data_IF_212759156599
#
_entry.id   IF_212759156599
#
_cell.length_a   1.000
_cell.length_b   1.000
_cell.length_c   1.000
_cell.angle_alpha   90.00
_cell.angle_beta   90.00
_cell.angle_gamma   90.00
#
_symmetry.space_group_name_H-M   'P 1'
#
loop_
_entity.id
_entity.type
_entity.pdbx_description
1 polymer ?
#
# COMPACT_ATOMS: atom_id res chain seq x y z
N UNK A 1 75.29 65.24 18.49
CA UNK A 1 74.56 65.02 17.14
C UNK A 1 73.31 64.50 17.76
N UNK A 2 72.58 65.04 17.49
CA UNK A 2 70.56 64.86 17.68
C UNK A 2 70.45 63.83 16.95
N UNK A 3 69.63 62.96 17.61
CA UNK A 3 68.73 63.15 17.23
C UNK A 3 67.72 62.36 18.07
N UNK A 4 66.49 62.93 18.23
CA UNK A 4 65.20 62.69 19.21
C UNK A 4 64.13 62.22 18.17
N UNK A 5 63.64 60.91 19.03
CA UNK A 5 62.75 60.22 18.82
C UNK A 5 61.29 60.13 19.52
N UNK A 6 60.46 61.46 19.29
CA UNK A 6 59.61 61.18 20.57
C UNK A 6 58.76 59.96 20.38
N UNK A 7 58.65 59.97 21.68
CA UNK A 7 57.26 58.65 22.18
C UNK A 7 55.70 59.16 21.10
N UNK A 8 54.96 58.37 20.42
CA UNK A 8 53.94 58.24 20.56
C UNK A 8 53.22 56.85 21.55
N UNK A 9 52.33 57.45 22.69
CA UNK A 9 51.78 56.28 23.50
C UNK A 9 50.45 56.71 22.93
N UNK A 10 50.29 55.03 22.99
CA UNK A 10 48.80 54.99 22.36
C UNK A 10 47.90 55.31 23.61
N UNK A 11 46.48 55.71 23.11
CA UNK A 11 45.78 56.42 24.00
C UNK A 11 44.92 55.54 24.12
N UNK A 12 44.22 55.45 25.47
CA UNK A 12 43.41 54.11 25.99
C UNK A 12 42.29 53.90 24.87
N UNK A 13 41.62 54.70 24.24
CA UNK A 13 41.05 54.24 23.13
C UNK A 13 41.42 52.93 22.05
N UNK A 14 42.47 53.02 22.04
CA UNK A 14 43.03 52.23 20.97
C UNK A 14 43.92 51.04 21.83
N UNK A 15 43.65 50.89 23.14
CA UNK A 15 43.41 49.48 23.99
C UNK A 15 42.02 48.94 24.22
N UNK A 16 41.45 49.94 24.37
CA UNK A 16 39.47 49.69 24.25
C UNK A 16 39.31 49.12 22.84
N UNK A 17 39.57 49.87 21.54
CA UNK A 17 39.94 49.18 20.33
C UNK A 17 40.36 47.57 20.24
N UNK A 18 41.35 47.87 20.81
CA UNK A 18 42.15 46.27 20.48
C UNK A 18 41.43 44.92 21.67
N UNK A 19 41.11 45.56 22.64
CA UNK A 19 40.13 44.79 23.63
C UNK A 19 38.56 44.47 22.67
N UNK A 20 38.21 45.80 22.39
CA UNK A 20 36.37 45.50 21.62
C UNK A 20 37.50 44.22 20.43
N UNK A 21 37.93 44.55 19.65
CA UNK A 21 38.17 43.28 18.38
C UNK A 21 38.83 42.61 18.61
N UNK A 22 39.23 42.07 19.85
CA UNK A 22 39.92 41.04 20.40
C UNK A 22 38.55 40.38 20.96
N UNK A 23 37.96 41.15 22.14
CA UNK A 23 36.48 40.67 22.14
C UNK A 23 35.57 40.29 21.21
N UNK A 24 35.78 40.97 20.02
CA UNK A 24 34.53 40.45 18.62
C UNK A 24 35.24 39.48 18.07
N UNK A 25 36.56 39.27 18.35
CA UNK A 25 36.75 37.33 17.78
C UNK A 25 37.02 36.68 18.72
N UNK A 26 37.21 36.78 19.91
CA UNK A 26 36.64 36.13 20.74
C UNK A 26 35.16 35.35 21.32
N UNK A 27 34.46 36.76 20.72
CA UNK A 27 32.76 36.68 20.55
C UNK A 27 32.31 35.48 19.01
N UNK A 28 33.02 35.56 18.29
CA UNK A 28 33.70 35.23 16.99
C UNK A 28 33.78 33.63 16.99
N UNK A 29 34.79 33.60 18.14
CA UNK A 29 34.99 31.78 18.59
C UNK A 29 34.07 31.18 19.26
N UNK A 30 32.97 32.13 19.86
CA UNK A 30 31.60 31.58 20.89
C UNK A 30 30.30 31.06 20.33
N UNK A 31 30.54 30.76 19.08
CA UNK A 31 29.59 30.04 18.38
C UNK A 31 29.93 28.41 18.40
N UNK A 32 29.65 27.70 19.43
CA UNK A 32 30.08 26.37 19.35
C UNK A 32 29.47 25.22 18.47
N UNK A 33 30.15 25.48 17.19
CA UNK A 33 29.65 24.22 16.55
C UNK A 33 31.51 23.59 16.91
N UNK A 34 31.39 22.65 17.95
CA UNK A 34 32.27 21.71 17.97
C UNK A 34 32.47 21.03 16.59
N UNK A 35 33.53 20.93 16.20
CA UNK A 35 34.11 20.52 14.90
C UNK A 35 35.11 19.24 15.37
N UNK A 36 35.12 17.63 14.71
CA UNK A 36 36.23 16.86 14.89
C UNK A 36 37.08 17.18 13.48
N UNK A 37 38.45 18.01 13.61
CA UNK A 37 39.36 18.43 12.91
C UNK A 37 40.48 17.99 12.96
N UNK A 38 40.97 17.84 11.38
CA UNK A 38 42.49 17.42 11.48
C UNK A 38 42.88 18.90 11.15
N UNK A 39 43.65 19.33 11.47
CA UNK A 39 44.56 20.51 11.85
C UNK A 39 43.35 21.61 11.42
N UNK A 40 43.46 22.28 10.16
CA UNK A 40 42.45 23.77 10.07
C UNK A 40 41.32 22.79 9.21
N UNK A 41 40.94 21.94 9.06
CA UNK A 41 39.91 21.51 8.07
C UNK A 41 39.00 20.33 9.13
N UNK A 42 37.50 21.20 9.18
CA UNK A 42 36.75 20.15 9.88
C UNK A 42 36.05 18.88 8.95
N UNK A 43 36.77 17.93 9.64
CA UNK A 43 35.81 16.72 8.61
C UNK A 43 34.34 16.48 9.78
N UNK A 44 34.05 16.63 10.80
CA UNK A 44 32.66 16.22 11.63
C UNK A 44 32.44 17.79 12.25
N UNK A 45 30.99 17.38 11.56
CA UNK A 45 30.17 18.61 12.91
C UNK A 45 29.37 17.63 13.87
N UNK A 46 30.05 18.18 14.94
CA UNK A 46 29.14 18.00 16.00
C UNK A 46 27.78 19.04 16.36
N UNK A 47 26.93 18.75 16.45
CA UNK A 47 25.59 19.11 16.80
C UNK A 47 25.23 18.71 18.03
N UNK A 48 25.55 20.01 19.04
CA UNK A 48 24.84 20.15 20.05
C UNK A 48 23.32 20.87 20.75
N UNK A 49 22.99 19.54 19.89
CA UNK A 49 21.59 19.62 20.22
C UNK A 49 21.20 20.03 22.32
N UNK A 50 21.34 21.68 22.27
CA UNK A 50 21.41 21.90 23.81
C UNK A 50 19.56 21.65 24.09
N UNK A 51 19.10 20.71 23.59
CA UNK A 51 17.71 20.10 23.95
C UNK A 51 17.89 19.18 25.01
N UNK A 52 17.08 19.89 26.04
CA UNK A 52 17.29 18.71 27.66
C UNK A 52 16.82 17.12 27.54
N UNK A 53 16.07 17.25 26.43
CA UNK A 53 16.23 15.06 26.40
C UNK A 53 17.06 14.47 25.35
N UNK A 54 18.32 15.27 24.85
CA UNK A 54 19.32 14.09 23.84
C UNK A 54 20.72 13.87 24.85
N UNK A 55 20.37 12.01 25.06
CA UNK A 55 21.30 11.15 25.65
C UNK A 55 22.70 11.65 25.76
N UNK A 56 22.85 12.07 24.61
CA UNK A 56 24.38 12.38 24.35
C UNK A 56 24.63 13.19 22.87
N UNK A 57 25.71 13.18 22.89
CA UNK A 57 26.30 14.09 21.54
C UNK A 57 26.19 13.41 20.49
N UNK A 58 25.81 14.12 19.32
CA UNK A 58 25.49 13.74 17.96
C UNK A 58 26.49 14.51 16.96
N UNK A 59 26.94 13.59 16.17
CA UNK A 59 28.17 13.62 15.30
C UNK A 59 27.85 13.38 13.43
N UNK A 60 28.10 14.46 12.55
CA UNK A 60 27.99 14.41 11.55
C UNK A 60 29.35 14.34 10.92
N UNK A 61 29.24 13.69 9.83
CA UNK A 61 31.01 13.33 8.85
C UNK A 61 30.50 13.31 7.18
N UNK A 62 29.54 14.21 7.25
CA UNK A 62 28.57 13.48 5.54
C UNK A 62 29.49 14.41 4.63
N UNK A 63 29.86 13.47 3.65
CA UNK A 63 30.47 13.80 2.56
C UNK A 63 31.95 13.85 2.62
N UNK A 64 32.50 13.02 3.18
CA UNK A 64 33.88 12.88 3.94
C UNK A 64 34.45 11.05 3.47
N UNK A 65 34.87 10.73 1.87
CA UNK A 65 35.21 9.64 1.96
C UNK A 65 36.54 9.30 2.64
N UNK A 66 37.27 9.53 3.48
CA UNK A 66 38.61 9.46 4.30
C UNK A 66 38.17 9.61 5.48
N UNK A 67 36.93 9.76 6.32
CA UNK A 67 36.55 9.70 7.57
C UNK A 67 37.53 8.84 8.35
N UNK A 68 36.88 7.11 8.00
CA UNK A 68 37.63 6.20 8.68
C UNK A 68 38.93 5.67 8.15
N UNK A 69 39.62 6.60 7.61
CA UNK A 69 41.08 6.06 7.26
C UNK A 69 41.74 7.07 8.30
N UNK A 70 41.00 8.14 9.24
CA UNK A 70 41.57 9.33 10.11
C UNK A 70 41.65 8.35 11.69
N UNK A 71 43.15 8.32 12.49
CA UNK A 71 43.34 8.36 13.60
C UNK A 71 42.68 9.11 14.56
N UNK A 72 41.62 9.13 14.94
CA UNK A 72 40.74 9.59 16.10
C UNK A 72 39.68 9.04 16.71
N UNK A 73 39.80 9.90 17.92
CA UNK A 73 38.58 8.53 18.95
C UNK A 73 37.53 9.51 18.93
N UNK A 74 36.52 8.35 19.32
CA UNK A 74 35.21 9.46 19.26
C UNK A 74 35.23 9.60 20.82
N UNK A 75 35.16 11.38 21.25
CA UNK A 75 34.32 10.72 22.91
C UNK A 75 33.52 10.31 23.29
N UNK A 76 33.38 9.92 24.52
CA UNK A 76 32.81 9.16 25.31
C UNK A 76 31.54 9.43 25.50
N UNK A 77 31.40 10.68 25.28
CA UNK A 77 29.92 11.58 25.34
C UNK A 77 29.28 11.34 24.21
N UNK A 78 29.48 11.03 22.95
CA UNK A 78 28.89 10.50 21.63
C UNK A 78 27.95 10.02 21.67
N UNK A 79 27.01 10.01 21.49
CA UNK A 79 25.57 8.57 21.29
C UNK A 79 25.45 8.27 20.06
N UNK A 80 25.43 9.36 19.21
CA UNK A 80 25.01 8.88 17.79
C UNK A 80 25.97 9.27 16.43
N UNK A 81 26.61 8.98 15.60
CA UNK A 81 27.25 8.93 14.39
C UNK A 81 26.78 8.91 13.00
N UNK A 82 26.45 9.92 12.38
CA UNK A 82 26.21 10.27 11.05
C UNK A 82 27.26 10.32 10.25
N UNK A 83 27.58 8.88 9.49
CA UNK A 83 28.76 8.67 8.31
C UNK A 83 27.89 8.72 6.95
N UNK A 84 26.66 8.80 6.91
CA UNK A 84 25.67 8.76 5.61
C UNK A 84 26.37 9.84 4.55
N UNK A 85 26.00 9.46 3.24
CA UNK A 85 25.99 10.26 2.13
C UNK A 85 28.27 10.57 1.93
N UNK A 86 28.61 9.11 2.13
CA UNK A 86 30.22 9.74 2.57
C UNK A 86 31.12 8.50 1.08
N UNK A 87 29.85 7.95 0.34
CA UNK A 87 31.01 7.24 -0.74
C UNK A 87 31.73 6.41 -0.57
N UNK A 88 32.01 5.76 0.94
CA UNK A 88 32.34 4.92 1.03
C UNK A 88 32.34 3.22 0.74
N UNK A 89 33.17 2.99 0.36
CA UNK A 89 33.13 1.38 -0.96
C UNK A 89 33.31 0.36 0.84
N UNK A 90 33.97 0.34 1.30
CA UNK A 90 34.24 -0.76 2.31
C UNK A 90 33.77 -0.08 3.98
N UNK A 91 33.96 -0.77 4.97
CA UNK A 91 33.74 -0.61 6.41
C UNK A 91 35.33 -1.40 6.96
N UNK A 92 36.32 -0.57 6.91
CA UNK A 92 38.06 -0.68 7.57
C UNK A 92 37.73 -0.35 9.24
N UNK A 93 38.88 -1.40 9.67
CA UNK A 93 38.62 -1.19 11.07
C UNK A 93 39.18 0.42 11.80
N UNK A 94 38.41 0.98 11.82
CA UNK A 94 38.63 2.50 13.02
C UNK A 94 37.81 2.51 13.92
N UNK A 95 39.21 3.96 14.56
CA UNK A 95 38.86 4.15 16.06
C UNK A 95 37.39 4.56 16.06
N UNK A 96 36.54 4.91 15.31
CA UNK A 96 35.01 5.66 15.04
C UNK A 96 34.19 4.66 15.17
N UNK A 97 34.64 3.41 15.00
CA UNK A 97 33.96 2.50 14.55
C UNK A 97 33.80 1.26 16.45
N UNK A 98 35.62 1.83 17.26
CA UNK A 98 35.41 1.04 18.61
C UNK A 98 34.61 2.33 19.53
N UNK A 99 34.03 2.05 19.76
CA UNK A 99 33.00 2.89 21.25
C UNK A 99 32.54 2.07 21.88
N UNK A 100 32.37 2.67 23.24
CA UNK A 100 31.50 2.21 24.14
C UNK A 100 30.37 3.13 24.35
N UNK A 101 30.61 4.17 24.03
CA UNK A 101 29.32 5.06 24.40
C UNK A 101 28.43 5.27 22.96
N UNK A 102 28.59 4.85 21.86
CA UNK A 102 27.81 4.98 21.01
C UNK A 102 26.67 4.31 20.61
N UNK A 103 25.65 4.99 20.54
CA UNK A 103 23.92 3.98 20.13
C UNK A 103 23.55 3.78 18.95
N UNK A 104 23.64 5.16 18.38
CA UNK A 104 23.10 5.33 16.92
C UNK A 104 24.33 5.04 16.08
N UNK A 105 24.28 4.46 14.90
CA UNK A 105 25.56 4.32 13.92
C UNK A 105 24.52 4.21 12.74
N UNK A 106 24.73 5.27 11.48
CA UNK A 106 24.17 5.29 10.20
C UNK A 106 25.07 5.48 8.98
N UNK A 107 25.21 4.52 8.53
CA UNK A 107 25.95 4.40 7.36
C UNK A 107 25.34 4.09 6.26
N UNK A 108 24.45 4.59 5.91
CA UNK A 108 23.09 4.90 4.74
C UNK A 108 23.38 5.61 3.49
N UNK A 109 23.88 5.41 2.71
CA UNK A 109 23.74 6.02 1.17
C UNK A 109 25.29 6.34 0.86
N UNK A 110 25.80 4.73 1.20
CA UNK A 110 27.41 4.88 0.59
C UNK A 110 27.40 3.78 -0.52
N UNK A 111 28.74 3.28 -0.61
CA UNK A 111 28.84 2.41 -1.71
C UNK A 111 29.47 0.56 -1.15
N UNK A 112 29.12 0.83 0.54
CA UNK A 112 29.35 -0.48 1.26
C UNK A 112 29.30 -1.20 0.13
N UNK A 113 30.19 -2.59 -0.27
CA UNK A 113 29.77 -3.70 -0.56
C UNK A 113 29.98 -5.06 -0.11
N UNK A 114 30.34 -4.75 1.56
CA UNK A 114 30.61 -6.07 2.57
C UNK A 114 31.11 -5.33 3.72
N UNK A 115 30.21 -6.09 4.78
CA UNK A 115 30.66 -5.86 6.44
C UNK A 115 31.48 -7.46 6.67
N UNK A 116 32.83 -7.03 7.02
CA UNK A 116 33.64 -7.90 7.61
C UNK A 116 33.95 -7.94 8.71
N UNK A 117 34.17 -8.99 9.38
CA UNK A 117 34.32 -9.50 10.80
C UNK A 117 34.84 -8.36 11.51
N UNK A 118 34.96 -8.29 12.69
CA UNK A 118 35.78 -7.06 13.82
C UNK A 118 35.74 -6.18 13.13
N UNK A 119 35.00 -5.38 12.37
CA UNK A 119 35.28 -4.34 11.83
C UNK A 119 34.17 -2.95 12.96
N UNK A 120 33.14 -3.90 14.05
CA UNK A 120 31.99 -3.06 14.57
C UNK A 120 32.31 -3.49 16.12
N UNK A 121 33.12 -2.80 17.11
CA UNK A 121 33.02 -2.97 18.21
C UNK A 121 32.67 -1.67 18.82
N UNK A 122 31.21 -1.87 19.23
CA UNK A 122 30.12 -0.93 19.62
C UNK A 122 28.80 -1.73 20.31
N UNK A 123 29.64 -2.10 21.81
CA UNK A 123 28.66 -3.20 22.63
C UNK A 123 27.45 -2.42 23.28
N UNK A 124 27.58 -1.09 23.01
CA UNK A 124 26.07 -0.02 23.73
C UNK A 124 24.82 0.10 22.29
N UNK A 125 25.81 -0.08 20.96
CA UNK A 125 24.77 0.48 19.58
C UNK A 125 23.21 -0.92 19.84
N UNK A 126 22.30 -0.07 19.67
CA UNK A 126 20.76 0.02 19.80
C UNK A 126 20.47 -0.46 17.92
N UNK A 127 21.25 1.09 17.07
CA UNK A 127 20.65 1.42 15.89
C UNK A 127 21.43 1.16 15.28
N UNK A 128 21.65 0.44 14.10
CA UNK A 128 22.29 0.61 12.59
C UNK A 128 21.48 0.62 11.27
N UNK A 129 21.79 1.66 10.64
CA UNK A 129 21.54 1.72 9.42
C UNK A 129 22.32 1.53 8.25
N UNK A 130 22.39 0.45 7.33
CA UNK A 130 23.38 0.26 6.38
C UNK A 130 22.32 0.60 5.11
N UNK A 131 21.18 0.96 5.27
CA UNK A 131 20.26 1.11 3.90
C UNK A 131 21.29 1.71 2.85
N UNK A 132 20.61 1.48 1.25
CA UNK A 132 21.31 2.23 0.19
C UNK A 132 22.76 2.05 0.36
N UNK A 133 22.92 1.01 0.37
CA UNK A 133 24.34 0.48 -0.31
C UNK A 133 24.54 -0.41 -0.87
N UNK A 134 26.04 -0.98 -1.56
CA UNK A 134 26.00 -1.79 -2.41
C UNK A 134 25.97 -3.26 -1.66
N UNK A 135 25.58 -3.85 -0.37
CA UNK A 135 25.78 -4.41 -0.01
C UNK A 135 25.48 -6.08 -0.43
N UNK A 136 26.40 -7.07 -0.75
CA UNK A 136 26.04 -8.44 -1.28
C UNK A 136 26.42 -9.18 -0.01
N UNK A 137 27.14 -8.99 1.04
CA UNK A 137 27.69 -9.72 1.76
C UNK A 137 27.98 -8.79 2.93
N UNK A 138 27.28 -10.24 4.52
CA UNK A 138 27.87 -9.81 5.55
C UNK A 138 28.23 -10.59 5.95
N UNK A 139 29.22 -11.02 6.89
CA UNK A 139 30.24 -11.68 7.43
C UNK A 139 29.35 -12.51 8.25
N UNK A 140 29.66 -13.57 9.19
CA UNK A 140 28.92 -14.43 10.03
C UNK A 140 29.13 -13.29 11.41
N UNK A 141 30.21 -13.22 11.76
CA UNK A 141 30.65 -12.67 12.76
C UNK A 141 30.78 -11.08 12.99
N UNK A 142 30.20 -10.53 11.58
CA UNK A 142 30.30 -9.17 11.83
C UNK A 142 29.47 -8.28 12.83
N UNK A 143 28.78 -9.10 13.46
CA UNK A 143 27.88 -8.46 14.52
C UNK A 143 28.23 -8.82 16.15
N UNK A 144 29.33 -9.76 15.62
CA UNK A 144 29.28 -10.41 17.28
C UNK A 144 29.46 -9.30 18.85
N UNK A 145 29.95 -8.13 18.42
CA UNK A 145 30.42 -7.35 19.15
C UNK A 145 29.05 -6.35 19.70
N UNK A 146 28.01 -6.04 18.39
CA UNK A 146 26.43 -5.22 18.53
C UNK A 146 25.38 -6.02 18.80
N UNK A 147 25.72 -6.91 20.43
CA UNK A 147 24.68 -7.93 20.76
C UNK A 147 23.59 -7.41 21.18
N UNK A 148 23.42 -5.71 21.94
CA UNK A 148 22.55 -5.14 22.25
C UNK A 148 21.26 -3.86 21.19
N UNK A 149 21.79 -4.88 19.86
CA UNK A 149 21.15 -4.19 18.43
C UNK A 149 19.83 -4.44 18.74
N UNK A 150 19.23 -3.39 18.77
CA UNK A 150 17.37 -3.50 18.63
C UNK A 150 17.05 -2.76 17.16
N UNK A 151 17.65 -1.93 16.72
CA UNK A 151 17.16 -1.58 15.22
C UNK A 151 18.09 -1.93 13.87
N UNK A 152 17.99 -2.89 12.86
CA UNK A 152 18.56 -2.97 11.87
C UNK A 152 18.17 -2.59 10.44
N UNK A 153 18.57 -1.61 9.88
CA UNK A 153 18.08 -1.62 8.20
C UNK A 153 19.40 -1.76 7.33
N UNK A 154 19.17 -2.98 6.58
CA UNK A 154 19.69 -3.53 5.44
C UNK A 154 18.90 -3.25 4.35
N UNK A 155 17.85 -2.75 3.99
CA UNK A 155 17.20 -2.22 2.85
C UNK A 155 18.14 -1.45 1.38
N UNK A 156 17.37 -2.06 0.49
CA UNK A 156 18.12 -1.84 -1.27
C UNK A 156 19.58 -1.54 -0.95
N UNK A 157 19.90 -2.95 -0.62
CA UNK A 157 21.24 -3.58 -1.09
C UNK A 157 21.10 -4.35 -2.34
N UNK A 158 22.15 -5.26 -2.25
CA UNK A 158 21.99 -6.56 -3.14
C UNK A 158 22.49 -7.56 -2.41
N UNK A 159 21.44 -8.28 -1.49
CA UNK A 159 21.16 -9.44 -1.14
C UNK A 159 20.53 -10.29 -1.69
N UNK A 160 21.39 -11.66 -2.34
CA UNK A 160 20.20 -12.67 -3.17
C UNK A 160 19.70 -13.86 -2.40
N UNK A 161 20.28 -13.41 -1.49
CA UNK A 161 19.93 -15.11 -0.21
C UNK A 161 20.58 -14.70 1.05
N UNK A 162 19.51 -15.16 1.93
CA UNK A 162 19.96 -14.75 3.56
C UNK A 162 20.75 -15.93 4.06
N UNK A 163 21.60 -17.00 3.37
CA UNK A 163 23.03 -17.38 3.51
C UNK A 163 23.92 -16.61 3.50
N UNK A 164 24.09 -14.78 2.43
CA UNK A 164 24.56 -14.25 2.42
C UNK A 164 24.82 -13.16 4.10
N UNK A 165 23.87 -13.31 5.01
CA UNK A 165 23.60 -12.37 6.27
C UNK A 165 23.60 -13.69 7.48
N UNK A 166 23.71 -13.01 8.88
CA UNK A 166 23.64 -13.91 8.99
C UNK A 166 23.33 -13.19 11.07
N UNK A 167 22.00 -13.33 11.16
CA UNK A 167 21.65 -13.09 12.65
C UNK A 167 21.97 -13.41 13.88
N UNK A 168 22.30 -14.87 13.96
CA UNK A 168 22.76 -15.45 15.27
C UNK A 168 23.08 -14.41 16.59
N UNK A 169 24.10 -13.30 16.57
CA UNK A 169 24.32 -12.71 17.33
C UNK A 169 23.51 -11.91 18.22
N UNK A 170 22.00 -11.72 17.42
CA UNK A 170 21.58 -10.18 17.60
C UNK A 170 20.05 -10.64 18.13
N UNK A 171 20.60 -11.25 19.27
CA UNK A 171 19.42 -11.86 20.44
C UNK A 171 18.39 -10.61 21.37
N UNK A 172 18.85 -9.60 20.56
CA UNK A 172 17.99 -8.22 20.99
C UNK A 172 17.38 -7.48 20.52
N UNK A 173 17.15 -7.59 18.89
CA UNK A 173 16.88 -7.33 17.80
C UNK A 173 15.28 -7.24 18.01
N UNK A 174 14.78 -5.88 17.72
CA UNK A 174 13.03 -5.99 17.65
C UNK A 174 12.95 -5.50 16.26
N UNK A 175 13.41 -4.74 15.87
CA UNK A 175 12.99 -4.29 14.55
C UNK A 175 14.15 -4.57 12.76
N UNK A 176 13.61 -5.05 12.08
CA UNK A 176 14.46 -5.67 11.07
C UNK A 176 13.81 -4.74 9.69
N UNK A 177 14.58 -4.22 9.04
CA UNK A 177 14.27 -3.86 7.41
C UNK A 177 15.25 -4.48 6.70
N UNK A 178 14.23 -4.85 5.46
CA UNK A 178 15.36 -5.97 4.53
C UNK A 178 14.89 -5.46 2.64
N UNK A 179 13.52 -4.03 2.79
CA UNK A 179 13.21 -3.87 1.85
C UNK A 179 14.08 -4.06 0.63
N UNK A 180 13.47 -3.84 -0.37
CA UNK A 180 14.29 -3.91 -1.75
C UNK A 180 15.52 -5.01 -1.95
N UNK A 181 15.52 -5.82 -1.44
CA UNK A 181 16.65 -6.67 -1.92
C UNK A 181 16.15 -7.81 -2.40
N UNK A 182 16.83 -9.20 -3.22
CA UNK A 182 16.80 -10.23 -3.80
C UNK A 182 16.37 -11.91 -3.44
N UNK A 183 15.71 -11.38 -1.87
CA UNK A 183 15.70 -12.61 -1.19
C UNK A 183 14.79 -13.28 -1.26
N UNK A 184 13.64 -12.79 -1.88
CA UNK A 184 12.44 -13.80 -2.35
C UNK A 184 12.47 -15.30 -2.08
N UNK A 185 13.40 -15.79 -3.69
CA UNK A 185 13.42 -17.39 -3.44
C UNK A 185 13.91 -17.86 -2.64
N UNK A 186 14.77 -17.23 -1.56
CA UNK A 186 15.69 -18.04 -0.08
C UNK A 186 14.28 -18.42 0.99
N UNK A 187 13.48 -17.59 0.84
CA UNK A 187 11.85 -17.50 1.71
C UNK A 187 11.09 -18.06 1.47
N UNK A 188 11.27 -18.55 0.19
CA UNK A 188 10.49 -19.50 -0.49
C UNK A 188 10.60 -20.99 0.18
N UNK A 189 11.84 -21.44 0.36
CA UNK A 189 12.28 -22.57 0.86
C UNK A 189 12.68 -22.49 2.12
N UNK A 190 13.03 -21.33 2.87
CA UNK A 190 13.65 -21.76 4.27
C UNK A 190 12.86 -20.67 5.43
N UNK A 191 12.64 -20.48 6.43
CA UNK A 191 11.96 -19.88 7.95
C UNK A 191 13.33 -19.08 8.39
N UNK A 192 13.19 -17.82 8.00
CA UNK A 192 14.19 -16.78 9.03
C UNK A 192 13.51 -16.93 10.45
N UNK A 193 13.14 -17.38 11.05
CA UNK A 193 12.56 -17.71 11.83
C UNK A 193 13.14 -19.13 13.03
N UNK A 194 13.35 -19.32 12.10
CA UNK A 194 14.37 -20.76 12.66
C UNK A 194 15.70 -20.74 13.15
N UNK A 195 15.77 -21.46 14.67
CA UNK A 195 16.83 -21.21 15.25
C UNK A 195 18.25 -21.54 14.89
N UNK A 196 17.79 -23.02 13.78
CA UNK A 196 19.25 -23.54 13.32
C UNK A 196 19.34 -23.20 12.22
N UNK A 197 18.86 -21.94 11.18
CA UNK A 197 18.88 -21.23 9.61
C UNK A 197 19.16 -20.39 10.42
N UNK A 198 19.00 -19.07 10.21
CA UNK A 198 19.56 -17.59 10.03
C UNK A 198 19.63 -16.74 11.35
N UNK A 199 18.99 -17.15 12.31
CA UNK A 199 18.64 -16.53 13.58
C UNK A 199 18.29 -15.59 14.08
N UNK A 200 17.22 -15.17 13.42
CA UNK A 200 15.91 -13.62 13.75
C UNK A 200 15.55 -14.96 15.42
N UNK A 201 15.05 -13.86 15.91
CA UNK A 201 14.35 -14.87 17.42
C UNK A 201 13.27 -13.79 17.59
N UNK A 202 12.15 -14.63 18.79
CA UNK A 202 10.81 -14.73 18.57
C UNK A 202 11.01 -12.91 19.04
N UNK A 203 11.47 -12.05 19.40
CA UNK A 203 11.70 -10.45 20.37
C UNK A 203 11.33 -10.03 18.83
N UNK A 204 11.36 -10.29 17.83
CA UNK A 204 11.10 -9.11 16.83
C UNK A 204 9.67 -9.09 16.32
N UNK A 205 9.06 -7.61 16.82
CA UNK A 205 8.34 -6.98 16.72
C UNK A 205 8.03 -6.01 15.20
N UNK A 206 8.93 -5.76 14.61
CA UNK A 206 8.64 -5.26 13.38
C UNK A 206 9.44 -5.48 12.35
N UNK A 207 8.71 -6.54 11.09
CA UNK A 207 9.60 -7.00 10.01
C UNK A 207 8.71 -6.18 8.45
N UNK A 208 10.03 -5.99 7.82
CA UNK A 208 10.12 -5.32 6.76
C UNK A 208 10.72 -6.08 5.32
N UNK A 209 10.03 -6.51 4.50
CA UNK A 209 9.81 -7.10 3.62
C UNK A 209 9.86 -6.85 2.22
N UNK A 210 9.73 -5.98 2.07
CA UNK A 210 8.90 -4.78 0.98
C UNK A 210 9.71 -5.18 -0.31
N UNK A 211 8.80 -5.72 -1.71
CA UNK A 211 10.11 -5.75 -2.67
C UNK A 211 11.05 -6.43 -2.83
N UNK A 212 11.19 -7.84 -1.91
CA UNK A 212 12.05 -8.38 -1.94
C UNK A 212 12.27 -9.24 -3.33
N UNK A 213 11.12 -9.58 -4.12
CA UNK A 213 10.78 -10.58 -5.46
C UNK A 213 9.98 -11.80 -5.08
N UNK A 214 9.42 -11.88 -3.61
CA UNK A 214 8.88 -12.74 -2.63
C UNK A 214 7.36 -13.08 -3.65
N UNK A 215 7.41 -14.75 -4.40
CA UNK A 215 6.47 -15.10 -4.89
C UNK A 215 5.25 -15.74 -4.18
N UNK A 216 5.41 -16.31 -3.04
CA UNK A 216 4.84 -17.24 -1.69
C UNK A 216 5.70 -16.98 -0.72
N UNK A 217 4.72 -17.32 0.23
CA UNK A 217 5.06 -17.40 1.64
C UNK A 217 5.43 -18.91 2.21
N UNK A 218 6.82 -19.30 2.37
CA UNK A 218 6.46 -20.44 3.10
C UNK A 218 5.40 -21.18 4.14
N UNK A 219 4.80 -22.33 4.24
CA UNK A 219 3.53 -22.76 5.16
C UNK A 219 3.99 -22.11 7.04
N UNK A 220 5.17 -22.64 7.42
CA UNK A 220 5.79 -22.42 8.46
C UNK A 220 6.30 -21.29 8.89
N UNK A 221 6.20 -20.14 7.70
CA UNK A 221 7.57 -18.74 8.17
C UNK A 221 6.39 -18.15 9.20
N UNK A 222 6.26 -17.99 9.64
CA UNK A 222 5.55 -17.47 11.43
C UNK A 222 5.33 -18.82 12.56
N UNK A 223 5.28 -19.86 12.10
CA UNK A 223 5.38 -20.63 13.38
C UNK A 223 5.93 -20.31 14.60
N UNK A 224 7.01 -19.92 14.69
CA UNK A 224 7.51 -19.65 15.33
C UNK A 224 7.88 -18.03 16.36
N UNK A 225 6.98 -16.92 15.06
CA UNK A 225 6.56 -15.79 15.72
C UNK A 225 5.83 -14.97 16.97
N UNK A 226 5.84 -15.06 17.84
CA UNK A 226 4.78 -14.96 18.93
C UNK A 226 4.34 -13.25 19.57
N UNK A 227 5.84 -12.65 18.83
CA UNK A 227 5.57 -10.74 19.29
C UNK A 227 5.55 -10.17 18.39
N UNK A 228 5.11 -10.51 16.74
CA UNK A 228 5.26 -9.89 15.26
C UNK A 228 3.77 -8.76 15.54
N UNK A 229 4.19 -7.27 15.50
CA UNK A 229 3.15 -6.10 15.75
C UNK A 229 3.12 -6.20 14.46
N UNK A 230 4.14 -5.96 13.52
CA UNK A 230 3.85 -4.90 12.25
C UNK A 230 5.16 -6.01 11.08
N UNK A 231 3.64 -6.17 9.84
CA UNK A 231 4.36 -7.09 8.94
C UNK A 231 3.98 -6.35 7.70
N UNK A 232 5.39 -5.51 6.88
CA UNK A 232 5.26 -5.33 5.67
C UNK A 232 6.30 -6.10 4.65
N UNK A 233 5.05 -6.54 3.67
CA UNK A 233 5.61 -7.66 2.82
C UNK A 233 5.28 -7.21 1.48
N UNK A 234 4.72 -5.75 1.36
CA UNK A 234 3.79 -4.99 0.28
C UNK A 234 5.18 -5.56 -0.80
N UNK A 235 5.15 -4.71 -1.98
CA UNK A 235 5.12 -5.02 -3.48
C UNK A 235 6.03 -6.05 -3.33
N UNK A 236 5.55 -7.25 -3.55
CA UNK A 236 6.16 -8.24 -4.00
C UNK A 236 5.01 -8.85 -4.97
N UNK A 237 5.49 -10.49 -5.21
CA UNK A 237 4.69 -11.35 -6.03
C UNK A 237 3.85 -12.18 -5.70
N UNK A 238 3.32 -12.04 -4.56
CA UNK A 238 2.27 -13.06 -3.48
C UNK A 238 0.95 -12.52 -4.55
N UNK A 239 0.30 -14.15 -4.71
CA UNK A 239 -0.90 -14.35 -6.10
C UNK A 239 -2.01 -14.76 -4.87
N UNK A 240 -1.56 -15.12 -3.64
CA UNK A 240 -2.75 -15.98 -2.89
C UNK A 240 -1.86 -15.84 -1.71
N UNK A 241 -3.52 -15.53 -0.77
CA UNK A 241 -3.00 -15.03 0.66
C UNK A 241 -2.87 -16.30 1.34
N UNK A 242 -1.39 -15.75 2.68
CA UNK A 242 -1.38 -17.16 3.59
C UNK A 242 -1.62 -17.04 4.91
N UNK A 243 -1.38 -18.03 5.48
CA UNK A 243 -1.37 -17.66 7.13
C UNK A 243 -0.72 -16.62 7.91
N UNK A 244 -1.28 -16.31 8.44
CA UNK A 244 -1.15 -14.61 9.18
C UNK A 244 -0.86 -14.77 10.69
N UNK A 245 0.11 -14.21 11.25
CA UNK A 245 0.16 -14.42 12.90
C UNK A 245 -0.82 -13.27 13.56
N UNK A 246 -1.55 -13.94 14.19
CA UNK A 246 -2.13 -13.06 15.43
C UNK A 246 -2.15 -12.43 15.98
N UNK A 247 -0.89 -12.27 15.48
CA UNK A 247 -0.65 -11.06 17.11
C UNK A 247 -0.30 -9.64 16.21
N UNK A 248 -0.96 -9.58 14.95
CA UNK A 248 -0.32 -8.12 13.86
C UNK A 248 -1.30 -7.34 14.73
N UNK A 249 -0.41 -5.99 14.82
CA UNK A 249 -1.35 -4.81 14.90
C UNK A 249 -0.92 -3.39 13.88
N UNK A 250 -0.35 -4.40 12.74
CA UNK A 250 -0.42 -3.57 11.71
C UNK A 250 0.43 -4.28 10.20
N UNK A 251 -0.74 -4.36 8.99
CA UNK A 251 0.05 -5.11 7.82
C UNK A 251 -0.39 -4.48 6.56
N UNK A 252 1.34 -4.52 5.98
CA UNK A 252 0.71 -4.06 5.12
C UNK A 252 1.00 -5.23 3.61
N UNK A 253 0.27 -5.34 2.67
CA UNK A 253 -0.22 -6.26 1.44
C UNK A 253 0.47 -5.66 -0.15
N UNK A 254 -0.02 -4.30 0.08
CA UNK A 254 0.17 -3.32 -1.19
C UNK A 254 0.84 -3.99 -2.21
N UNK A 255 0.57 -3.45 -3.17
CA UNK A 255 1.09 -3.99 -4.70
C UNK A 255 1.71 -5.67 -5.07
N UNK A 256 0.95 -6.32 -4.00
CA UNK A 256 0.96 -7.81 -4.37
C UNK A 256 0.21 -8.20 -5.40
N UNK A 257 0.31 -9.25 -6.44
CA UNK A 257 -0.37 -9.57 -7.24
C UNK A 257 -1.91 -10.20 -6.76
N UNK A 258 -2.33 -9.86 -5.71
CA UNK A 258 -3.46 -10.78 -5.13
C UNK A 258 -4.72 -10.46 -5.53
N UNK A 259 -5.42 -11.84 -6.06
CA UNK A 259 -6.61 -11.94 -7.03
C UNK A 259 -7.83 -12.08 -6.52
N UNK A 260 -8.18 -12.31 -5.84
CA UNK A 260 -9.21 -12.34 -4.23
C UNK A 260 -8.97 -12.46 -2.76
N UNK A 261 -10.08 -12.12 -2.21
CA UNK A 261 -9.63 -12.18 -0.45
C UNK A 261 -10.91 -12.93 0.07
N UNK A 262 -11.35 -13.66 1.19
CA UNK A 262 -12.58 -14.13 1.59
C UNK A 262 -12.66 -13.83 3.21
N UNK A 263 -13.50 -13.70 3.85
CA UNK A 263 -14.09 -13.58 5.09
C UNK A 263 -13.22 -14.65 5.94
N UNK A 264 -12.31 -15.60 5.66
CA UNK A 264 -11.68 -16.55 6.84
C UNK A 264 -10.04 -15.93 6.64
N UNK A 265 -9.41 -15.31 5.44
CA UNK A 265 -8.09 -14.54 5.38
C UNK A 265 -7.59 -13.74 6.22
N UNK A 266 -8.61 -13.37 7.16
CA UNK A 266 -7.89 -11.78 8.71
C UNK A 266 -9.22 -12.35 9.64
N UNK A 267 -9.29 -13.65 9.31
CA UNK A 267 -10.29 -13.95 11.05
C UNK A 267 -9.63 -14.17 12.01
N UNK A 268 -8.57 -14.53 11.95
CA UNK A 268 -7.71 -13.93 13.64
C UNK A 268 -6.99 -13.29 13.52
N UNK A 269 -7.31 -12.16 13.19
CA UNK A 269 -6.42 -10.78 12.81
C UNK A 269 -6.81 -10.09 14.59
N UNK A 270 -7.52 -10.08 15.18
CA UNK A 270 -8.60 -9.53 16.20
C UNK A 270 -7.75 -8.36 16.92
N UNK A 271 -6.49 -8.00 16.88
CA UNK A 271 -5.59 -6.85 17.41
C UNK A 271 -5.20 -6.07 16.02
N UNK A 272 -5.70 -6.51 14.93
CA UNK A 272 -5.18 -5.40 13.97
C UNK A 272 -5.80 -4.23 13.43
N UNK A 273 -4.52 -3.12 13.46
CA UNK A 273 -5.39 -1.78 13.75
C UNK A 273 -4.93 -1.29 12.45
N UNK A 274 -4.62 -1.18 11.68
CA UNK A 274 -3.93 -1.13 10.02
C UNK A 274 -3.92 -2.01 9.61
N UNK A 275 -4.38 -1.77 8.43
CA UNK A 275 -4.71 -2.71 7.17
C UNK A 275 -4.59 -2.02 5.93
N UNK A 276 -3.80 -2.48 5.26
CA UNK A 276 -3.30 -2.28 3.59
C UNK A 276 -3.28 -2.59 2.48
N UNK A 277 -4.22 -2.87 1.76
CA UNK A 277 -4.69 -3.48 0.67
C UNK A 277 -4.57 -3.26 -0.53
N UNK A 278 -3.60 -1.66 -1.04
CA UNK A 278 -3.76 -1.04 -1.67
C UNK A 278 -2.91 -1.87 -2.93
N UNK A 279 -3.35 -1.34 -4.42
CA UNK A 279 -3.26 -1.78 -5.78
C UNK A 279 -2.81 -3.35 -6.13
N UNK A 280 -3.38 -4.56 -5.52
CA UNK A 280 -4.04 -5.40 -5.48
C UNK A 280 -4.53 -5.75 -6.64
N UNK A 281 -4.78 -6.87 -7.32
CA UNK A 281 -5.52 -7.52 -8.60
C UNK A 281 -7.07 -8.37 -8.10
N UNK A 282 -7.62 -7.43 -6.50
CA UNK A 282 -9.05 -7.82 -6.26
C UNK A 282 -10.43 -7.58 -7.30
N UNK A 283 -10.85 -8.32 -7.35
CA UNK A 283 -12.30 -7.84 -7.97
C UNK A 283 -13.37 -7.45 -7.41
N UNK A 284 -13.67 -7.83 -6.12
CA UNK A 284 -14.41 -7.87 -5.17
C UNK A 284 -14.51 -8.05 -3.68
N UNK A 285 -14.64 -6.49 -3.41
CA UNK A 285 -14.67 -7.53 -1.58
C UNK A 285 -15.97 -8.24 -1.09
N UNK A 286 -15.65 -9.04 -0.70
CA UNK A 286 -16.83 -10.34 -0.42
C UNK A 286 -17.19 -9.79 0.72
N UNK A 287 -18.50 -11.02 1.21
CA UNK A 287 -19.28 -10.51 2.33
C UNK A 287 -18.35 -11.33 3.48
N UNK A 288 -18.08 -10.26 5.10
CA UNK A 288 -17.66 -10.77 6.03
C UNK A 288 -16.10 -10.60 5.72
N UNK A 289 -15.37 -10.40 4.78
CA UNK A 289 -13.76 -10.02 4.70
C UNK A 289 -13.13 -9.30 5.89
N UNK A 290 -13.93 -8.39 6.50
CA UNK A 290 -13.08 -7.65 7.81
C UNK A 290 -13.96 -8.24 9.07
N UNK A 291 -15.09 -8.68 8.94
CA UNK A 291 -15.96 -8.58 10.62
C UNK A 291 -15.34 -9.35 11.18
N UNK A 292 -14.55 -9.69 11.61
CA UNK A 292 -13.56 -10.36 12.86
C UNK A 292 -12.80 -9.27 12.85
N UNK A 293 -12.31 -8.16 12.41
CA UNK A 293 -11.51 -6.71 12.91
C UNK A 293 -11.87 -6.12 13.96
N UNK A 294 -12.59 -6.50 14.51
CA UNK A 294 -12.86 -5.61 15.74
C UNK A 294 -12.19 -4.17 16.39
N UNK A 295 -10.30 -4.50 16.06
CA UNK A 295 -9.58 -3.14 16.46
C UNK A 295 -9.29 -2.15 15.21
N UNK A 296 -10.19 -2.32 14.34
CA UNK A 296 -9.73 -2.40 13.15
C UNK A 296 -9.92 -0.25 13.32
N UNK A 297 -8.87 0.01 12.69
CA UNK A 297 -9.46 2.26 12.19
C UNK A 297 -8.65 2.32 11.68
N UNK A 298 -8.05 1.45 10.52
CA UNK A 298 -8.06 1.87 9.04
C UNK A 298 -7.49 1.08 8.27
N UNK A 299 -8.72 1.25 7.33
CA UNK A 299 -8.57 0.65 6.18
C UNK A 299 -8.03 1.12 4.75
N UNK A 300 -7.57 0.53 3.68
CA UNK A 300 -6.67 1.62 2.37
C UNK A 300 -7.15 -0.08 1.48
N UNK A 301 -7.86 0.37 0.29
CA UNK A 301 -8.13 -0.33 -0.82
C UNK A 301 -7.98 0.70 -1.87
N UNK A 302 -6.44 0.98 -1.77
CA UNK A 302 -6.21 2.59 -3.06
C UNK A 302 -5.88 1.49 -4.19
N UNK A 303 -6.46 2.26 -5.36
CA UNK A 303 -5.74 1.61 -6.86
C UNK A 303 -5.98 0.04 -7.05
N UNK A 304 -7.23 -0.39 -6.24
CA UNK A 304 -7.83 -1.59 -6.62
C UNK A 304 -7.90 -1.94 -8.20
N UNK A 305 -7.88 -1.71 -9.28
CA UNK A 305 -7.75 -1.19 -10.72
C UNK A 305 -9.33 -2.34 -11.34
N UNK A 306 -8.96 -3.48 -10.79
CA UNK A 306 -10.17 -4.88 -10.92
C UNK A 306 -11.01 -4.28 -9.73
N UNK A 307 -11.34 -3.52 -8.66
CA UNK A 307 -12.35 -3.89 -7.86
C UNK A 307 -13.41 -3.12 -8.57
N UNK A 308 -14.43 -4.03 -8.63
CA UNK A 308 -16.25 -3.56 -9.50
C UNK A 308 -16.86 -3.47 -8.36
N UNK A 309 -17.26 -4.24 -7.53
CA UNK A 309 -17.91 -4.64 -5.94
C UNK A 309 -17.19 -4.66 -4.90
N UNK A 310 -18.02 -4.30 -3.72
CA UNK A 310 -17.86 -3.85 -2.42
C UNK A 310 -19.35 -4.38 -1.96
N UNK A 311 -19.10 -5.72 -1.33
CA UNK A 311 -20.03 -6.19 -0.29
C UNK A 311 -20.75 -5.37 0.68
N UNK A 312 -22.22 -5.02 1.15
CA UNK A 312 -22.44 -4.31 1.84
C UNK A 312 -22.66 -5.01 3.04
N UNK A 313 -22.29 -6.36 3.45
CA UNK A 313 -21.46 -7.09 5.18
C UNK A 313 -20.61 -7.59 5.01
N UNK A 314 -19.41 -6.52 4.16
CA UNK A 314 -17.92 -6.62 4.17
C UNK A 314 -17.77 -6.40 5.82
N UNK A 315 -18.26 -5.71 6.73
CA UNK A 315 -17.96 -5.45 8.06
C UNK A 315 -18.84 -6.34 8.98
N UNK A 316 -19.75 -7.37 8.06
CA UNK A 316 -20.45 -7.88 9.49
C UNK A 316 -21.94 -7.56 9.04
N UNK A 317 -23.24 -8.21 9.48
CA UNK A 317 -24.51 -7.69 9.11
C UNK A 317 -24.24 -6.94 10.38
N UNK A 318 -24.14 -7.14 11.72
CA UNK A 318 -24.24 -7.09 13.34
C UNK A 318 -23.79 -5.22 12.84
N UNK A 319 -23.09 -4.15 12.34
CA UNK A 319 -22.39 -2.75 11.91
C UNK A 319 -23.65 -2.57 11.05
N UNK A 320 -24.60 -2.82 10.51
CA UNK A 320 -25.59 -2.77 9.97
C UNK A 320 -26.59 -2.38 10.67
N UNK A 321 -27.19 -3.10 11.93
CA UNK A 321 -28.28 -2.87 12.98
C UNK A 321 -27.46 -2.29 13.91
N UNK A 322 -26.37 -2.33 14.16
CA UNK A 322 -26.11 -1.03 15.43
C UNK A 322 -24.55 -0.54 15.06
N UNK A 323 -24.42 0.85 14.49
CA UNK A 323 -23.05 0.65 14.48
C UNK A 323 -22.34 1.79 15.51
N UNK A 324 -22.72 1.29 16.69
CA UNK A 324 -22.21 1.28 18.13
C UNK A 324 -20.46 0.85 18.27
N UNK A 325 -20.70 -0.23 17.55
CA UNK A 325 -19.05 -1.37 18.13
C UNK A 325 -18.26 -0.71 16.36
N UNK A 326 -18.83 -0.49 15.35
CA UNK A 326 -18.15 0.29 14.64
C UNK A 326 -16.82 1.24 14.92
N UNK A 327 -15.69 0.62 14.97
CA UNK A 327 -14.56 1.34 15.44
C UNK A 327 -13.56 2.06 14.18
N UNK A 328 -14.02 1.62 12.43
CA UNK A 328 -13.42 2.30 12.03
C UNK A 328 -13.00 3.75 11.89
N UNK A 329 -11.80 4.09 11.87
CA UNK A 329 -11.65 5.82 11.64
C UNK A 329 -11.19 6.35 10.32
N UNK A 330 -11.36 5.39 9.21
CA UNK A 330 -10.42 5.79 8.28
C UNK A 330 -10.93 4.38 7.00
N UNK A 331 -10.97 4.83 6.04
CA UNK A 331 -11.20 4.00 4.53
C UNK A 331 -11.05 5.07 3.47
N UNK A 332 -10.16 4.16 2.96
CA UNK A 332 -9.75 4.71 1.51
C UNK A 332 -10.67 3.59 0.77
N UNK A 333 -11.08 3.92 -0.59
CA UNK A 333 -11.10 3.06 -1.41
C UNK A 333 -10.85 3.95 -3.15
N UNK A 334 -10.37 4.57 -2.82
CA UNK A 334 -9.84 5.68 -3.64
C UNK A 334 -9.03 4.71 -4.98
N UNK A 335 -9.70 5.36 -6.41
CA UNK A 335 -8.48 5.44 -7.86
C UNK A 335 -8.96 3.68 -8.50
N UNK A 336 -10.10 2.71 -7.29
CA UNK A 336 -10.51 1.79 -7.96
C UNK A 336 -11.62 1.97 -9.07
N UNK A 337 -12.03 0.86 -9.55
CA UNK A 337 -13.55 0.79 -10.67
C UNK A 337 -14.70 0.44 -9.95
N UNK A 338 -15.18 1.01 -8.58
CA UNK A 338 -16.47 0.84 -8.02
C UNK A 338 -17.03 2.30 -8.82
N UNK A 339 -18.66 1.78 -8.98
CA UNK A 339 -19.92 2.36 -9.75
C UNK A 339 -20.72 2.54 -8.74
N UNK A 340 -20.83 2.16 -7.50
CA UNK A 340 -21.91 2.41 -6.99
C UNK A 340 -21.44 1.66 -5.44
N UNK A 341 -22.43 2.19 -4.42
CA UNK A 341 -22.38 1.75 -3.23
C UNK A 341 -23.64 1.61 -2.53
N UNK A 342 -23.73 0.46 -1.66
CA UNK A 342 -25.53 0.21 -1.05
C UNK A 342 -25.78 1.06 -0.07
N UNK A 343 -26.48 1.63 -0.53
CA UNK A 343 -27.48 2.93 0.60
C UNK A 343 -27.32 2.42 2.29
N UNK A 344 -27.22 1.03 2.37
CA UNK A 344 -27.09 0.91 3.84
C UNK A 344 -26.15 1.33 4.35
N UNK A 345 -24.96 1.26 3.71
CA UNK A 345 -23.17 1.94 4.37
C UNK A 345 -23.28 3.35 4.42
N UNK A 346 -24.81 4.26 4.48
CA UNK A 346 -24.98 5.26 4.96
C UNK A 346 -24.31 5.86 6.08
N UNK A 347 -24.78 4.94 7.26
CA UNK A 347 -24.97 4.83 8.73
C UNK A 347 -23.70 4.83 9.71
N UNK A 348 -22.83 3.73 8.95
CA UNK A 348 -21.44 3.11 9.35
C UNK A 348 -20.32 4.49 8.79
N UNK A 349 -20.06 4.47 7.10
CA UNK A 349 -19.69 5.44 6.30
C UNK A 349 -19.48 6.14 6.94
N UNK A 350 -21.33 7.26 7.71
CA UNK A 350 -21.43 8.21 8.32
C UNK A 350 -20.57 9.32 9.34
N UNK A 351 -19.82 8.00 10.08
CA UNK A 351 -19.15 8.20 11.62
C UNK A 351 -17.93 7.97 10.98
N UNK A 352 -17.18 7.97 10.12
CA UNK A 352 -15.80 7.94 9.67
C UNK A 352 -15.37 9.03 9.39
N UNK A 353 -14.16 9.59 10.56
CA UNK A 353 -13.11 10.78 10.14
C UNK A 353 -12.52 11.07 8.48
N UNK A 354 -12.57 9.85 8.10
CA UNK A 354 -11.91 10.35 6.72
C UNK A 354 -12.58 8.69 6.46
N UNK A 355 -12.92 9.21 4.79
CA UNK A 355 -13.68 8.51 3.79
C UNK A 355 -13.27 9.03 2.21
N UNK A 356 -12.09 8.44 2.24
CA UNK A 356 -11.80 9.12 0.53
C UNK A 356 -12.36 7.88 -0.78
N UNK A 357 -13.44 8.42 -1.40
CA UNK A 357 -14.27 7.45 -2.18
C UNK A 357 -13.67 8.21 -3.89
N UNK A 358 -12.36 9.09 -3.88
CA UNK A 358 -12.40 10.02 -5.21
C UNK A 358 -11.67 8.86 -5.96
N UNK A 359 -12.13 9.53 -7.39
CA UNK A 359 -11.29 8.43 -8.64
C UNK A 359 -11.54 7.23 -9.01
N UNK A 360 -13.15 7.15 -8.21
CA UNK A 360 -14.01 5.75 -8.87
C UNK A 360 -14.67 6.23 -10.08
N UNK A 361 -15.95 4.96 -10.45
CA UNK A 361 -16.72 5.17 -11.34
C UNK A 361 -18.05 5.29 -11.38
N UNK A 362 -18.75 6.46 -10.57
CA UNK A 362 -19.75 6.74 -9.87
C UNK A 362 -20.68 7.03 -10.52
N UNK A 363 -21.61 5.22 -10.71
CA UNK A 363 -22.96 6.48 -11.06
C UNK A 363 -23.77 7.13 -10.85
N UNK A 364 -23.87 8.13 -11.07
CA UNK A 364 -25.02 9.43 -9.85
C UNK A 364 -26.36 8.93 -10.36
N UNK A 365 -26.65 8.00 -9.70
CA UNK A 365 -28.55 8.23 -10.06
C UNK A 365 -28.65 7.53 -8.96
N UNK A 366 -30.25 6.96 -8.64
CA UNK A 366 -30.87 6.64 -7.16
C UNK A 366 -30.28 6.38 -6.17
N UNK A 367 -29.24 4.98 -6.38
CA UNK A 367 -28.58 4.37 -5.60
C UNK A 367 -27.54 4.84 -4.85
N UNK A 368 -26.71 6.09 -5.56
CA UNK A 368 -25.70 7.19 -5.00
C UNK A 368 -25.96 8.40 -4.36
N UNK A 369 -27.26 8.56 -4.33
CA UNK A 369 -27.84 10.13 -3.77
C UNK A 369 -27.49 10.14 -2.57
N UNK A 370 -27.51 8.70 -1.72
CA UNK A 370 -27.10 8.98 0.15
C UNK A 370 -25.81 9.24 0.23
N UNK A 371 -24.73 9.48 -0.82
CA UNK A 371 -23.33 9.60 -0.54
C UNK A 371 -23.08 11.08 -0.33
N UNK A 372 -24.07 12.05 -0.33
CA UNK A 372 -24.53 13.34 -0.08
C UNK A 372 -24.67 13.84 1.13
N UNK A 373 -25.55 12.81 1.89
CA UNK A 373 -25.45 12.88 3.23
C UNK A 373 -24.52 12.87 4.26
N UNK A 374 -23.56 12.10 3.63
CA UNK A 374 -21.82 12.09 4.39
C UNK A 374 -21.47 13.29 4.75
N UNK A 375 -21.27 13.25 6.32
CA UNK A 375 -20.58 14.70 6.75
C UNK A 375 -19.21 14.15 6.45
N UNK A 376 -18.21 14.48 5.34
CA UNK A 376 -17.17 14.41 4.95
C UNK A 376 -16.02 15.39 5.09
N UNK A 377 -14.88 15.93 5.41
CA UNK A 377 -14.29 17.19 5.00
C UNK A 377 -14.00 17.39 3.53
N UNK A 378 -13.98 18.78 3.52
CA UNK A 378 -13.52 18.97 1.63
C UNK A 378 -12.45 18.32 1.07
N UNK A 379 -11.56 18.04 1.74
CA UNK A 379 -10.11 17.47 1.18
C UNK A 379 -10.19 16.24 0.32
N UNK A 380 -11.36 15.54 1.34
CA UNK A 380 -11.67 13.96 1.33
C UNK A 380 -13.01 13.47 -0.17
N UNK A 381 -13.71 14.88 -0.14
CA UNK A 381 -14.36 14.89 -1.41
C UNK A 381 -14.61 15.48 -2.62
N UNK A 382 -13.53 16.99 -2.00
CA UNK A 382 -13.17 17.59 -3.55
C UNK A 382 -13.34 17.25 -4.93
N UNK A 383 -12.68 15.77 -5.24
CA UNK A 383 -12.27 15.65 -6.84
C UNK A 383 -13.40 14.24 -6.77
N UNK A 384 -14.66 14.19 -5.82
CA UNK A 384 -15.42 12.98 -5.67
C UNK A 384 -16.55 13.37 -7.44
N UNK A 385 -16.23 12.90 -8.67
CA UNK A 385 -16.97 12.94 -9.38
C UNK A 385 -17.85 12.13 -10.05
N UNK A 386 -19.14 12.42 -11.39
CA UNK A 386 -19.69 11.37 -11.60
C UNK A 386 -19.00 10.71 -13.06
N UNK A 387 -19.51 9.56 -12.75
CA UNK A 387 -18.82 8.56 -14.46
C UNK A 387 -20.03 8.21 -15.36
N UNK A 388 -21.54 8.28 -14.66
CA UNK A 388 -22.37 8.01 -15.22
C UNK A 388 -23.41 8.89 -14.31
N UNK A 389 -24.38 8.94 -15.22
CA UNK A 389 -24.48 9.31 -16.61
C UNK A 389 -24.20 9.94 -17.11
N UNK A 390 -23.82 9.99 -18.71
CA UNK A 390 -23.43 10.67 -19.57
C UNK A 390 -23.75 12.42 -19.60
N UNK A 391 -24.92 12.72 -19.18
CA UNK A 391 -25.12 14.28 -18.51
C UNK A 391 -24.80 14.65 -17.64
N UNK A 392 -24.25 13.83 -16.46
CA UNK A 392 -23.80 14.19 -15.28
C UNK A 392 -22.15 13.87 -15.70
N UNK A 393 -21.37 13.71 -16.33
CA UNK A 393 -20.39 13.31 -16.45
C UNK A 393 -19.18 14.14 -16.16
N UNK A 394 -18.12 14.04 -15.27
CA UNK A 394 -17.34 14.45 -14.58
C UNK A 394 -17.62 15.94 -13.81
N UNK A 395 -19.39 16.09 -13.54
CA UNK A 395 -19.73 17.05 -12.62
C UNK A 395 -19.28 16.29 -11.05
N UNK A 396 -18.97 17.25 -9.99
CA UNK A 396 -18.72 17.17 -8.84
C UNK A 396 -20.55 16.04 -8.23
N UNK A 397 -20.15 15.21 -7.35
CA UNK A 397 -20.97 14.67 -6.93
C UNK A 397 -22.00 15.98 -5.44
N UNK A 398 -21.08 16.72 -4.99
CA UNK A 398 -21.59 17.24 -3.73
C UNK A 398 -22.12 19.06 -4.18
N UNK A 399 -21.77 19.11 -5.32
CA UNK A 399 -22.21 20.56 -6.29
C UNK A 399 -24.04 19.94 -6.72
N UNK A 400 -24.06 18.76 -7.22
CA UNK A 400 -25.36 18.41 -8.04
C UNK A 400 -26.40 18.47 -6.78
N UNK A 401 -27.54 18.93 -7.49
CA UNK A 401 -28.52 19.05 -6.60
C UNK A 401 -29.15 17.23 -6.36
N UNK A 402 -29.99 16.69 -5.42
CA UNK A 402 -30.31 15.41 -5.07
C UNK A 402 -31.29 15.09 -6.08
N UNK A 403 -32.51 15.68 -7.00
CA UNK A 403 -33.37 15.43 -7.84
C UNK A 403 -32.63 15.27 -9.37
N UNK A 404 -31.05 15.39 -9.38
CA UNK A 404 -30.02 14.65 -10.43
C UNK A 404 -30.07 13.27 -10.18
N UNK A 405 -29.74 12.62 -9.70
CA UNK A 405 -30.03 11.22 -9.08
C UNK A 405 -31.37 10.35 -8.95
N UNK A 406 -31.54 10.11 -10.24
CA UNK A 406 -32.93 9.23 -10.35
C UNK A 406 -32.65 8.27 -11.29
N UNK A 407 -32.91 7.64 -10.75
CA UNK A 407 -33.13 5.81 -11.54
C UNK A 407 -34.58 5.81 -12.45
N UNK A 408 -34.67 5.35 -14.05
CA UNK A 408 -35.54 5.05 -14.46
C UNK A 408 -36.28 4.40 -14.05
N UNK A 409 -37.55 4.57 -13.76
CA UNK A 409 -39.07 3.91 -13.13
C UNK A 409 -38.75 2.61 -13.76
N UNK A 410 -39.30 1.37 -13.12
CA UNK A 410 -39.48 0.03 -13.63
C UNK A 410 -40.33 0.26 -15.10
N UNK A 411 -40.65 0.95 -16.11
CA UNK A 411 -41.43 1.01 -16.91
C UNK A 411 -41.13 0.70 -17.69
N UNK A 412 -40.28 -0.32 -17.94
CA UNK A 412 -39.67 -1.27 -19.70
C UNK A 412 -41.56 -2.19 -19.40
N UNK A 413 -41.72 -2.88 -19.09
CA UNK A 413 -43.09 -3.21 -19.13
C UNK A 413 -44.31 -2.44 -19.09
N UNK A 414 -44.73 -0.85 -18.95
CA UNK A 414 -45.50 -0.11 -19.68
C UNK A 414 -45.18 -0.22 -20.63
N UNK A 415 -44.28 0.15 -21.81
CA UNK A 415 -44.09 -0.27 -23.00
C UNK A 415 -44.52 -1.23 -23.30
N UNK A 416 -43.80 -1.82 -23.44
CA UNK A 416 -44.28 -3.51 -24.26
C UNK A 416 -45.37 -3.70 -23.64
N UNK A 417 -46.70 -3.43 -22.82
CA UNK A 417 -47.74 -3.96 -22.54
C UNK A 417 -48.95 -2.90 -23.18
N UNK A 418 -48.29 -1.67 -23.48
CA UNK A 418 -49.24 -0.73 -24.38
C UNK A 418 -48.62 -1.26 -25.99
N UNK A 419 -47.75 -1.55 -26.35
CA UNK A 419 -47.11 -2.42 -27.32
C UNK A 419 -47.97 -3.81 -27.88
N UNK A 420 -48.09 -4.30 -26.89
CA UNK A 420 -48.85 -5.61 -27.02
C UNK A 420 -50.27 -5.32 -27.44
N UNK A 421 -51.36 -4.64 -26.14
CA UNK A 421 -52.24 -4.35 -26.04
C UNK A 421 -52.95 -3.75 -27.58
N UNK A 422 -51.72 -2.71 -27.97
CA UNK A 422 -52.05 -2.15 -29.47
C UNK A 422 -51.98 -3.01 -30.28
N UNK A 423 -51.30 -3.77 -30.82
CA UNK A 423 -50.83 -5.01 -31.66
C UNK A 423 -52.42 -6.16 -31.66
N UNK A 424 -52.86 -6.09 -30.24
CA UNK A 424 -54.08 -6.99 -30.62
C UNK A 424 -54.97 -6.35 -30.53
N UNK A 425 -55.24 -5.39 -30.36
CA UNK A 425 -56.73 -4.23 -31.02
C UNK A 425 -56.35 -3.81 -32.16
N UNK A 426 -55.38 -4.06 -33.10
CA UNK A 426 -55.27 -3.79 -34.52
C UNK A 426 -55.28 -5.47 -35.42
N UNK A 427 -55.06 -6.23 -34.78
CA UNK A 427 -55.18 -7.44 -35.12
C UNK A 427 -56.24 -7.80 -35.28
N UNK A 428 -57.66 -7.77 -33.98
CA UNK A 428 -58.73 -7.88 -33.68
C UNK A 428 -59.29 -6.84 -34.98
N UNK A 429 -59.22 -5.69 -35.03
CA UNK A 429 -59.87 -4.85 -35.91
C UNK A 429 -59.36 -5.25 -37.10
N UNK A 430 -58.45 -5.79 -37.80
CA UNK A 430 -58.89 -6.42 -38.85
C UNK A 430 -58.94 -7.88 -39.39
N UNK A 431 -59.06 -8.74 -38.05
CA UNK A 431 -60.01 -9.92 -38.67
C UNK A 431 -61.50 -9.68 -38.49
N UNK A 432 -61.99 -8.40 -37.62
CA UNK A 432 -63.04 -8.30 -37.84
C UNK A 432 -63.76 -7.96 -39.17
N UNK A 433 -62.29 -6.41 -39.64
CA UNK A 433 -62.56 -5.81 -40.99
C UNK A 433 -62.83 -7.35 -42.28
N UNK A 434 -61.70 -8.11 -42.38
CA UNK A 434 -61.81 -9.32 -43.04
C UNK A 434 -63.24 -10.41 -42.46
N UNK A 435 -63.55 -10.42 -41.84
CA UNK A 435 -64.96 -11.37 -41.25
C UNK A 435 -66.26 -10.37 -41.92
N UNK A 436 -66.38 -9.19 -41.79
CA UNK A 436 -67.17 -8.19 -42.04
C UNK A 436 -67.09 -7.79 -43.81
N UNK A 437 -66.22 -7.94 -44.30
CA UNK A 437 -66.23 -7.51 -45.88
C UNK A 437 -65.44 -8.38 -46.52
N UNK A 438 -64.51 -9.45 -46.22
CA UNK A 438 -64.69 -10.49 -47.35
C UNK A 438 -65.96 -11.14 -47.67
N UNK A 439 -66.44 -10.99 -48.99
CA UNK A 439 -67.73 -11.14 -49.54
C UNK A 439 -67.69 -12.90 -49.23
N UNK A 440 -69.02 -13.39 -49.12
CA UNK A 440 -68.62 -15.29 -49.14
C UNK A 440 -68.79 -14.94 -50.88
N UNK A 441 -67.65 -15.37 -51.23
CA UNK A 441 -67.11 -15.77 -52.58
C UNK A 441 -67.47 -17.59 -52.33
N UNK A 442 -68.43 -18.10 -51.85
CA UNK A 442 -68.80 -19.39 -51.50
C UNK A 442 -70.50 -19.79 -51.94
N UNK A 443 -70.83 -19.36 -53.10
CA UNK A 443 -71.97 -19.85 -53.93
C UNK A 443 -72.03 -19.14 -55.34
N UNK A 444 -71.00 -19.41 -56.18
CA UNK A 444 -71.49 -19.31 -57.81
C UNK A 444 -70.47 -19.80 -58.39
N UNK A 445 -69.98 -21.24 -58.48
CA UNK A 445 -69.20 -21.92 -59.63
C UNK A 445 -69.45 -23.23 -59.88
N UNK A 446 -70.92 -22.93 -60.36
CA UNK A 446 -71.73 -24.03 -61.32
C UNK A 446 -71.71 -23.16 -62.45
N UNK A 447 -70.39 -22.99 -63.80
CA UNK A 447 -70.68 -22.71 -65.07
C UNK A 447 -69.68 -22.99 -66.03
N UNK A 448 -67.85 -23.30 -65.24
CA UNK A 448 -67.18 -24.23 -66.05
C UNK A 448 -67.30 -25.72 -66.44
N UNK A 449 -68.38 -26.00 -67.03
CA UNK A 449 -68.60 -27.94 -67.12
C UNK A 449 -68.54 -27.87 -68.40
N UNK A 450 -68.31 -26.91 -69.36
CA UNK A 450 -68.50 -27.04 -70.88
C UNK A 450 -67.09 -26.26 -71.70
N UNK A 451 -66.51 -27.00 -72.11
CA UNK A 451 -65.53 -26.52 -73.46
C UNK A 451 -64.45 -26.57 -73.32
N UNK A 452 -63.68 -27.97 -72.65
CA UNK A 452 -61.95 -27.78 -73.20
C UNK A 452 -61.84 -29.92 -73.72
N UNK A 453 -62.45 -30.33 -74.85
CA UNK A 453 -62.26 -31.36 -75.34
C UNK A 453 -62.38 -30.68 -76.87
N UNK A 454 -60.80 -31.71 -77.45
CA UNK A 454 -60.49 -32.89 -77.38
C UNK A 454 -58.73 -32.97 -77.51
N UNK A 455 -58.34 -34.33 -77.81
CA UNK A 455 -58.30 -35.81 -78.00
C UNK A 455 -57.48 -36.29 -77.88
N UNK A 456 -57.46 -37.76 -77.57
CA UNK A 456 -56.34 -38.91 -77.95
C UNK A 456 -55.41 -39.57 -76.29
N UNK A 457 -55.98 -40.83 -75.65
CA UNK A 457 -55.87 -41.87 -76.51
C UNK A 457 -55.30 -42.80 -75.51
N UNK A 458 -56.12 -44.23 -75.27
CA UNK A 458 -55.48 -45.20 -74.97
C UNK A 458 -55.47 -45.67 -73.24
N UNK A 459 -56.13 -46.43 -72.94
CA UNK A 459 -56.18 -47.75 -72.14
C UNK A 459 -55.14 -48.17 -70.96
N UNK A 460 -55.20 -48.78 -70.22
CA UNK A 460 -55.76 -49.78 -69.73
C UNK A 460 -55.67 -49.87 -68.16
N UNK A 461 -56.55 -51.31 -67.74
CA UNK A 461 -57.13 -51.26 -66.67
C UNK A 461 -56.18 -51.92 -65.61
N UNK A 462 -56.62 -51.75 -63.83
CA UNK A 462 -56.32 -52.57 -62.50
C UNK A 462 -56.11 -53.86 -62.53
N UNK A 463 -55.29 -54.21 -61.50
CA UNK A 463 -55.42 -55.39 -60.89
C UNK A 463 -55.15 -55.17 -59.41
N UNK A 464 -56.73 -55.22 -59.01
CA UNK A 464 -56.86 -55.63 -57.28
C UNK A 464 -56.36 -57.06 -56.96
N UNK A 465 -55.84 -57.16 -55.73
CA UNK A 465 -55.48 -58.42 -55.55
C UNK A 465 -55.88 -57.66 -53.38
N UNK A 466 -57.01 -57.85 -52.89
CA UNK A 466 -57.06 -58.07 -51.61
C UNK A 466 -56.22 -59.13 -50.95
N UNK A 467 -55.72 -59.31 -49.51
CA UNK A 467 -56.09 -60.41 -48.49
C UNK A 467 -55.83 -60.39 -47.06
N UNK A 468 -56.79 -60.46 -46.70
CA UNK A 468 -57.00 -60.91 -45.14
C UNK A 468 -55.61 -61.55 -44.72
N UNK A 469 -54.96 -61.20 -43.45
CA UNK A 469 -55.74 -61.86 -42.25
C UNK A 469 -54.47 -61.74 -41.56
N UNK A 470 -55.51 -61.30 -40.26
CA UNK A 470 -54.52 -61.57 -38.68
C UNK A 470 -53.51 -60.32 -38.25
#
# INVERSE_FOLDING_TARGET
>A
MHLSLRTRRLTDHDEMLFHAIVILIIHCITVECAMICESDFCVCRHNNTKDIDSIGDIITCAYNTRVLKQDFDLPNTVYALYLSRNNLSSITSSNLLKSTSLTELYLNQNRITEVNSDVLHLPNLKRLDLSNNELKYVDKDAFRYIKNLEYLNLANNWFTSFEMISFHHLSNLVEIVLDDNQLGGSLEENNLFDRSGYGLTHKIKSLSISGINLKSVHENFFVDVYELKRLDISNNHIAELFELPFTLEYLDLSGNPITQISGEDFADLVALKELKLNNLHIQEVPDFAFSSLHSLTSLELERNINLTKFSTTAFGQEVLEDAEDFVLEKLSLKGSRLTTLDEKLEVPFGQLVKLDLQGNFWNCDCNLVWVKKLQIAPRDYERLRCFKPAPLYNSRIFDLKPRYFSCPAHSKHIGIVIAVATLCILLSSAAIWIFLFLPKYQSRCRFLQNMATPSAGYTMLPIHANFQTL
#
